data_IF_169888768199
#
_entry.id   IF_169888768199
#
_cell.length_a   1.000
_cell.length_b   1.000
_cell.length_c   1.000
_cell.angle_alpha   90.00
_cell.angle_beta   90.00
_cell.angle_gamma   90.00
#
_symmetry.space_group_name_H-M   'P 1'
#
loop_
_entity.id
_entity.type
_entity.pdbx_description
1 polymer ?
#
# COMPACT_ATOMS: atom_id res chain seq x y z
N UNK A 1 35.32 7.36 -2.39
CA UNK A 1 35.65 8.47 -1.73
C UNK A 1 35.78 8.33 -0.07
N UNK A 2 36.35 9.27 0.74
CA UNK A 2 36.19 9.38 1.38
C UNK A 2 36.35 10.69 2.25
N UNK A 3 35.17 10.95 2.82
CA UNK A 3 33.81 10.28 3.98
C UNK A 3 33.09 9.94 2.58
N UNK A 4 32.26 8.23 3.26
CA UNK A 4 31.24 7.87 1.79
C UNK A 4 30.33 9.55 2.01
N UNK A 5 29.97 10.06 0.68
CA UNK A 5 28.57 10.65 0.65
C UNK A 5 27.02 10.07 1.57
N UNK A 6 26.25 11.12 1.71
CA UNK A 6 24.93 10.72 2.20
C UNK A 6 24.40 9.69 1.09
N UNK A 7 23.43 9.35 1.70
CA UNK A 7 22.72 8.45 0.76
C UNK A 7 21.87 9.03 -0.28
N UNK A 8 20.91 10.20 -0.21
CA UNK A 8 20.91 11.30 -1.05
C UNK A 8 21.76 11.73 -2.16
N UNK A 9 22.51 11.76 -1.62
CA UNK A 9 23.79 12.34 -2.73
C UNK A 9 24.35 11.36 -3.75
N UNK A 10 24.41 10.15 -2.99
CA UNK A 10 24.74 8.69 -4.05
C UNK A 10 23.36 8.72 -5.19
N UNK A 11 22.30 8.49 -4.11
CA UNK A 11 20.82 8.27 -5.03
C UNK A 11 20.17 9.70 -6.53
N UNK A 12 21.15 10.89 -6.11
CA UNK A 12 21.12 11.73 -6.99
C UNK A 12 22.22 12.10 -7.94
N UNK A 13 23.32 11.30 -7.83
CA UNK A 13 24.11 11.31 -8.83
C UNK A 13 24.50 9.89 -9.78
N UNK A 14 23.06 8.82 -9.18
CA UNK A 14 23.22 7.76 -10.03
C UNK A 14 22.54 7.92 -11.46
N UNK A 15 23.53 7.30 -12.46
CA UNK A 15 22.92 7.02 -13.90
C UNK A 15 22.19 6.17 -14.32
N UNK A 16 20.64 6.27 -13.81
CA UNK A 16 19.79 5.35 -14.43
C UNK A 16 19.66 5.04 -15.74
N UNK A 17 19.13 3.62 -15.82
CA UNK A 17 18.89 2.85 -17.28
C UNK A 17 17.22 3.48 -17.32
N UNK A 18 16.40 3.61 -18.66
CA UNK A 18 15.42 3.79 -19.05
C UNK A 18 14.71 2.18 -18.34
N UNK A 19 13.30 2.39 -17.46
CA UNK A 19 12.68 1.46 -17.20
C UNK A 19 12.63 0.40 -18.69
N UNK A 20 12.06 0.99 -19.65
CA UNK A 20 12.07 0.51 -20.85
C UNK A 20 13.15 -0.22 -21.10
N UNK A 21 14.18 -0.16 -21.22
CA UNK A 21 15.35 -1.01 -21.47
C UNK A 21 15.27 -2.60 -20.24
N UNK A 22 15.30 -1.78 -18.67
CA UNK A 22 15.11 -3.12 -18.02
C UNK A 22 14.38 -4.19 -18.46
N UNK A 23 12.39 -3.53 -19.13
CA UNK A 23 12.02 -4.61 -19.90
C UNK A 23 12.47 -5.32 -20.27
N UNK A 24 13.31 -4.73 -22.07
CA UNK A 24 13.50 -5.60 -22.93
C UNK A 24 14.38 -6.55 -22.01
N UNK A 25 15.06 -6.25 -21.05
CA UNK A 25 16.30 -7.38 -20.69
C UNK A 25 15.57 -8.72 -20.13
N UNK A 26 14.45 -8.37 -19.36
CA UNK A 26 13.64 -9.96 -18.80
C UNK A 26 12.65 -10.04 -19.98
N UNK A 27 12.48 -9.64 -21.15
CA UNK A 27 11.51 -10.21 -22.00
C UNK A 27 10.45 -9.54 -21.97
N UNK A 28 9.51 -8.05 -21.11
CA UNK A 28 8.70 -7.51 -21.40
C UNK A 28 8.53 -6.60 -22.55
N UNK A 29 7.44 -6.55 -22.99
CA UNK A 29 7.19 -5.47 -23.76
C UNK A 29 6.46 -4.43 -23.81
N UNK A 30 5.58 -3.21 -24.36
CA UNK A 30 5.33 -1.78 -23.61
C UNK A 30 3.80 -2.71 -23.47
N UNK A 31 3.43 -3.41 -24.19
CA UNK A 31 1.63 -3.85 -23.80
C UNK A 31 2.14 -4.51 -22.86
N UNK A 32 3.00 -4.64 -21.69
CA UNK A 32 2.75 -5.33 -20.71
C UNK A 32 2.62 -4.69 -19.68
N UNK A 33 3.07 -3.14 -19.76
CA UNK A 33 3.03 -2.60 -18.77
C UNK A 33 2.47 -1.29 -18.83
N UNK A 34 2.03 -0.48 -17.97
CA UNK A 34 2.12 1.11 -17.60
C UNK A 34 3.01 1.92 -17.51
N UNK A 35 3.74 2.73 -17.97
CA UNK A 35 4.53 3.06 -17.35
C UNK A 35 4.29 4.74 -16.94
N UNK A 36 5.15 5.08 -15.77
CA UNK A 36 4.97 6.28 -14.62
C UNK A 36 6.05 6.62 -14.72
N UNK A 37 6.38 7.47 -16.14
CA UNK A 37 7.53 8.38 -16.25
C UNK A 37 8.83 7.53 -16.73
N UNK A 38 9.87 7.69 -17.21
CA UNK A 38 10.97 7.26 -17.50
C UNK A 38 11.40 6.20 -16.96
N UNK A 39 11.29 6.08 -15.76
CA UNK A 39 11.92 4.97 -14.35
C UNK A 39 10.94 3.90 -13.94
N UNK A 40 10.02 4.37 -13.77
CA UNK A 40 9.33 3.46 -12.96
C UNK A 40 8.08 2.91 -13.84
N UNK A 41 7.02 1.42 -13.93
CA UNK A 41 6.20 0.81 -14.64
C UNK A 41 5.28 0.41 -13.30
N UNK A 42 4.10 -0.07 -13.84
CA UNK A 42 3.24 -1.44 -13.67
C UNK A 42 3.16 -2.45 -14.94
N UNK A 43 3.81 -3.33 -14.15
CA UNK A 43 3.65 -4.72 -14.40
C UNK A 43 2.23 -5.34 -14.41
N UNK A 44 1.48 -5.55 -15.73
CA UNK A 44 0.00 -6.08 -15.92
C UNK A 44 0.25 -8.14 -15.30
N UNK A 45 -0.91 -8.09 -14.38
CA UNK A 45 -0.82 -9.50 -14.35
C UNK A 45 -0.93 -10.76 -15.15
N UNK A 46 -1.39 -10.46 -16.35
CA UNK A 46 -1.14 -11.19 -17.62
C UNK A 46 0.01 -11.80 -17.79
N UNK A 47 0.75 -11.20 -17.91
CA UNK A 47 2.02 -11.49 -17.98
C UNK A 47 2.62 -12.91 -16.98
N UNK A 48 1.87 -13.29 -16.18
CA UNK A 48 2.00 -14.70 -15.47
C UNK A 48 1.36 -15.33 -16.08
N UNK A 49 0.02 -15.37 -17.49
CA UNK A 49 0.08 -16.71 -17.90
C UNK A 49 1.07 -16.60 -18.97
N UNK A 50 1.18 -15.57 -19.77
CA UNK A 50 2.47 -15.75 -20.84
C UNK A 50 3.74 -15.96 -20.42
N UNK A 51 3.83 -16.00 -19.74
CA UNK A 51 5.22 -16.93 -19.38
C UNK A 51 4.95 -18.06 -18.20
N UNK A 52 3.83 -18.75 -18.04
CA UNK A 52 3.44 -20.19 -17.23
C UNK A 52 4.41 -21.03 -17.77
N UNK A 53 5.06 -21.56 -18.97
CA UNK A 53 5.72 -22.30 -19.47
C UNK A 53 7.28 -22.12 -18.92
N UNK A 54 7.73 -20.68 -18.67
CA UNK A 54 8.58 -20.92 -18.06
C UNK A 54 9.22 -21.19 -16.37
N UNK A 55 10.25 -22.60 -16.65
CA UNK A 55 10.76 -22.83 -15.37
C UNK A 55 10.75 -21.58 -14.27
N UNK A 56 10.55 -21.93 -13.08
CA UNK A 56 10.91 -21.29 -11.77
C UNK A 56 12.40 -20.91 -11.63
N UNK A 57 12.49 -20.08 -11.04
CA UNK A 57 13.93 -19.41 -10.38
C UNK A 57 14.05 -19.57 -9.62
N UNK A 58 15.21 -19.54 -8.97
CA UNK A 58 15.46 -19.46 -7.68
C UNK A 58 15.16 -18.54 -6.19
N UNK A 59 14.16 -18.94 -5.52
CA UNK A 59 14.07 -17.80 -4.69
C UNK A 59 14.80 -17.71 -3.26
N UNK A 60 15.57 -16.73 -2.92
CA UNK A 60 16.32 -16.46 -1.89
C UNK A 60 15.66 -15.03 -0.79
N UNK A 61 15.41 -15.73 0.16
CA UNK A 61 15.00 -15.08 1.40
C UNK A 61 16.01 -14.28 2.21
N UNK A 62 16.39 -13.12 1.90
CA UNK A 62 16.94 -12.60 3.02
C UNK A 62 16.31 -12.08 4.47
N UNK A 63 16.79 -12.63 5.59
CA UNK A 63 16.58 -12.34 7.04
C UNK A 63 17.31 -11.93 7.93
N UNK A 64 17.05 -11.52 8.91
CA UNK A 64 18.04 -11.13 10.27
C UNK A 64 18.06 -11.25 11.29
N UNK A 65 18.45 -11.21 12.33
CA UNK A 65 18.45 -11.41 13.17
C UNK A 65 17.53 -10.68 14.52
N UNK A 66 16.91 -10.78 15.23
CA UNK A 66 16.25 -9.48 16.60
C UNK A 66 17.14 -8.37 16.27
N UNK A 67 16.13 -7.08 15.60
CA UNK A 67 16.47 -5.93 15.32
C UNK A 67 17.23 -5.22 16.69
N UNK A 68 18.05 -4.37 16.40
CA UNK A 68 19.09 -3.65 17.45
C UNK A 68 19.31 -1.91 17.21
N UNK A 69 19.11 -1.51 18.06
CA UNK A 69 19.26 0.13 17.94
C UNK A 69 20.53 0.47 17.20
N UNK A 70 21.58 -0.95 16.95
CA UNK A 70 22.43 -0.36 15.58
C UNK A 70 22.34 -0.33 14.28
N UNK A 71 20.93 -1.46 14.39
CA UNK A 71 20.12 -1.15 12.82
C UNK A 71 21.60 -2.55 11.90
N UNK A 72 20.85 -3.61 11.00
CA UNK A 72 21.46 -4.52 10.88
C UNK A 72 21.68 -4.43 9.24
N UNK A 73 21.51 -3.62 8.50
CA UNK A 73 21.48 -3.16 7.08
C UNK A 73 20.97 -4.51 6.41
N UNK A 74 19.89 -5.09 6.20
CA UNK A 74 18.99 -5.90 5.86
C UNK A 74 19.28 -5.62 4.48
N UNK A 75 17.30 -4.51 3.96
CA UNK A 75 17.81 -4.20 2.86
C UNK A 75 18.91 -3.74 1.91
N UNK A 76 19.46 -3.08 2.80
CA UNK A 76 20.79 -3.06 2.20
C UNK A 76 21.93 -4.01 1.79
N UNK A 77 21.71 -5.26 2.45
CA UNK A 77 21.91 -6.48 2.12
C UNK A 77 21.77 -7.16 1.09
N UNK A 78 20.07 -6.98 0.82
CA UNK A 78 19.28 -7.63 0.01
C UNK A 78 19.50 -6.83 -1.53
N UNK A 79 19.48 -5.56 -1.83
CA UNK A 79 20.14 -4.64 -2.71
C UNK A 79 21.44 -5.13 -3.57
N UNK A 80 22.48 -4.85 -2.25
CA UNK A 80 23.69 -5.42 -2.95
C UNK A 80 23.81 -6.86 -2.67
N UNK A 81 23.84 -7.77 -2.44
CA UNK A 81 23.29 -9.46 -2.98
C UNK A 81 22.88 -9.16 -4.30
N UNK A 82 21.93 -8.55 -4.69
CA UNK A 82 21.51 -8.63 -6.20
C UNK A 82 21.99 -8.06 -6.97
N UNK A 83 22.47 -6.93 -6.79
CA UNK A 83 23.88 -5.95 -7.62
C UNK A 83 24.82 -6.71 -8.18
N UNK A 84 25.28 -7.42 -6.85
CA UNK A 84 26.70 -8.89 -7.16
C UNK A 84 26.64 -9.65 -8.22
N UNK A 85 24.97 -10.31 -8.20
CA UNK A 85 24.36 -11.62 -8.30
C UNK A 85 24.76 -11.19 -9.88
N UNK A 86 24.19 -9.71 -9.95
CA UNK A 86 23.76 -9.37 -11.43
C UNK A 86 25.17 -9.16 -12.44
N UNK A 87 25.91 -7.89 -11.25
CA UNK A 87 27.07 -7.32 -12.49
C UNK A 87 28.28 -8.41 -11.74
N UNK A 88 28.30 -9.17 -10.80
CA UNK A 88 29.77 -9.43 -10.77
C UNK A 88 29.48 -10.76 -11.36
N UNK A 89 28.44 -11.92 -10.69
CA UNK A 89 28.56 -13.06 -11.44
C UNK A 89 27.76 -13.22 -12.66
N UNK A 90 27.22 -12.14 -13.16
CA UNK A 90 26.49 -12.52 -14.63
C UNK A 90 25.24 -13.36 -14.28
N UNK A 91 24.04 -13.03 -13.28
CA UNK A 91 23.01 -13.90 -13.00
C UNK A 91 22.05 -13.19 -13.24
N UNK A 92 20.87 -14.01 -13.95
CA UNK A 92 19.74 -13.32 -14.50
C UNK A 92 18.97 -13.11 -13.12
N UNK A 93 18.59 -11.99 -12.24
CA UNK A 93 18.22 -11.88 -11.02
C UNK A 93 17.17 -10.75 -10.91
N UNK A 94 16.66 -10.42 -9.69
CA UNK A 94 15.70 -9.46 -9.58
C UNK A 94 15.44 -9.24 -8.23
N UNK A 95 15.11 -7.83 -7.58
CA UNK A 95 15.53 -7.83 -6.09
C UNK A 95 13.37 -7.28 -6.03
N UNK A 96 13.31 -7.85 -5.23
CA UNK A 96 11.80 -7.82 -4.29
C UNK A 96 11.56 -7.33 -2.86
N UNK A 97 11.03 -5.75 -2.66
CA UNK A 97 11.37 -5.31 -1.65
C UNK A 97 9.78 -4.78 -1.42
N UNK A 98 9.40 -3.97 -0.62
CA UNK A 98 8.08 -3.67 0.37
C UNK A 98 8.30 -2.62 -0.33
N UNK A 99 7.24 -1.28 -0.56
CA UNK A 99 7.50 -0.17 -0.54
C UNK A 99 7.15 0.62 1.05
N UNK A 100 7.64 1.08 1.48
CA UNK A 100 7.58 2.16 2.62
C UNK A 100 6.41 2.71 3.00
N UNK A 101 5.84 3.32 3.73
CA UNK A 101 5.13 3.88 4.01
C UNK A 101 5.53 5.97 4.08
N UNK A 102 4.67 6.53 3.09
CA UNK A 102 5.26 7.72 3.40
C UNK A 102 5.21 8.44 4.76
N UNK A 103 4.15 8.16 5.75
CA UNK A 103 4.51 8.92 6.86
C UNK A 103 5.82 9.34 7.72
N UNK A 104 6.48 8.05 7.80
CA UNK A 104 7.78 8.06 8.66
C UNK A 104 8.72 8.91 7.53
N UNK A 105 8.61 8.90 6.33
CA UNK A 105 9.54 9.92 5.74
C UNK A 105 9.96 11.40 6.30
N UNK A 106 8.56 11.97 6.79
CA UNK A 106 8.78 13.18 7.42
C UNK A 106 9.54 13.55 8.23
N UNK A 107 9.08 12.40 9.11
CA UNK A 107 9.41 12.32 10.32
C UNK A 107 11.24 11.79 10.54
N UNK A 108 11.52 10.79 11.19
CA UNK A 108 13.10 10.67 11.83
C UNK A 108 13.52 9.61 11.01
N UNK A 109 12.68 8.92 10.16
CA UNK A 109 13.59 7.42 9.36
C UNK A 109 13.51 8.02 7.69
N UNK A 110 15.05 8.65 7.40
CA UNK A 110 15.31 8.30 6.10
C UNK A 110 15.26 7.16 5.11
N UNK A 111 15.11 7.27 4.41
CA UNK A 111 14.79 6.43 3.38
C UNK A 111 14.99 5.12 3.19
N UNK A 112 13.98 3.95 2.99
CA UNK A 112 13.81 3.02 3.31
C UNK A 112 14.02 2.27 2.15
N UNK A 113 15.03 2.55 1.65
CA UNK A 113 15.55 1.76 0.25
C UNK A 113 16.95 1.13 -0.05
N UNK A 114 17.45 0.74 1.08
CA UNK A 114 18.88 0.73 1.43
C UNK A 114 19.27 1.59 1.63
N UNK A 115 21.17 1.42 1.16
CA UNK A 115 22.08 2.94 2.02
C UNK A 115 23.21 2.49 1.37
N UNK A 116 24.16 3.08 1.21
CA UNK A 116 25.46 3.48 0.71
C UNK A 116 24.93 3.55 -0.90
N UNK A 117 26.01 2.46 -1.21
CA UNK A 117 25.41 2.05 -2.88
C UNK A 117 24.96 1.12 -3.35
N UNK A 118 24.02 0.53 -2.40
CA UNK A 118 22.92 -0.48 -2.23
C UNK A 118 21.79 0.08 -2.19
N UNK A 119 20.92 0.84 -3.38
CA UNK A 119 19.68 1.38 -3.14
C UNK A 119 19.03 1.20 -4.22
N UNK A 120 17.92 1.47 -3.87
CA UNK A 120 16.59 1.64 -5.21
C UNK A 120 16.64 2.74 -4.90
N UNK A 121 17.00 3.13 -6.69
CA UNK A 121 16.60 4.34 -7.29
C UNK A 121 15.48 4.67 -8.28
N UNK A 122 14.38 5.45 -8.58
CA UNK A 122 14.63 6.64 -7.73
C UNK A 122 14.10 6.81 -6.46
N UNK A 123 14.79 6.92 -5.40
CA UNK A 123 14.62 7.19 -4.09
C UNK A 123 13.29 8.14 -3.40
N UNK A 124 13.24 9.27 -3.68
CA UNK A 124 12.26 10.16 -3.38
C UNK A 124 10.89 9.94 -4.11
N UNK A 125 10.48 9.21 -5.04
CA UNK A 125 9.59 9.23 -5.63
C UNK A 125 9.12 7.47 -5.17
N UNK A 126 10.28 6.87 -4.44
CA UNK A 126 10.11 5.30 -3.48
C UNK A 126 9.41 6.01 -2.05
N UNK A 127 10.30 7.11 -1.48
CA UNK A 127 9.30 7.75 0.00
C UNK A 127 8.08 8.03 -0.12
N UNK A 128 7.83 8.57 -1.34
CA UNK A 128 6.30 9.51 -1.40
C UNK A 128 5.58 8.50 -1.75
N UNK A 129 5.68 9.22 -3.20
CA UNK A 129 3.85 8.29 -3.71
C UNK A 129 4.22 7.47 -4.50
N UNK A 130 5.35 7.28 -5.07
CA UNK A 130 5.63 5.87 -5.94
C UNK A 130 4.85 5.96 -7.20
N UNK A 131 3.75 4.79 -7.49
CA UNK A 131 2.81 4.45 -8.10
C UNK A 131 1.07 4.61 -7.50
N UNK A 132 1.17 5.54 -6.70
CA UNK A 132 0.24 5.51 -6.00
C UNK A 132 -0.81 4.41 -5.09
N UNK A 133 -0.18 3.39 -5.06
CA UNK A 133 -0.94 1.93 -4.16
C UNK A 133 -0.89 2.18 -2.99
N UNK A 134 -0.23 2.95 -2.23
CA UNK A 134 -0.81 2.80 -0.56
C UNK A 134 -2.30 3.80 -0.59
N UNK A 135 -2.15 4.90 -1.59
CA UNK A 135 -3.67 5.74 -1.62
C UNK A 135 -4.97 4.94 -2.26
N UNK A 136 -4.70 4.07 -3.42
CA UNK A 136 -5.34 3.33 -3.37
C UNK A 136 -6.06 2.69 -2.30
N UNK A 137 -4.91 1.67 -1.64
CA UNK A 137 -5.56 1.35 -0.56
C UNK A 137 -6.25 2.13 0.67
N UNK A 138 -5.63 3.24 0.72
CA UNK A 138 -6.61 4.15 1.82
C UNK A 138 -7.98 4.39 1.12
N UNK A 139 -7.74 4.74 0.26
CA UNK A 139 -9.05 5.24 -0.69
C UNK A 139 -10.49 4.24 -0.31
N UNK A 140 -9.67 2.69 -0.89
CA UNK A 140 -10.49 1.45 -0.55
C UNK A 140 -11.15 1.56 1.09
N UNK A 141 -9.78 1.22 2.03
CA UNK A 141 -10.36 1.51 3.44
C UNK A 141 -11.60 2.06 3.88
N UNK A 142 -11.26 3.28 3.32
CA UNK A 142 -12.05 4.55 3.94
C UNK A 142 -13.08 4.33 3.10
N UNK A 143 -13.61 3.83 1.92
CA UNK A 143 -14.85 3.36 1.31
C UNK A 143 -15.46 2.39 1.87
N UNK A 144 -14.89 1.44 2.54
CA UNK A 144 -15.48 0.19 3.78
C UNK A 144 -15.99 1.22 4.57
N UNK A 145 -15.27 1.87 5.57
CA UNK A 145 -15.83 2.85 6.69
C UNK A 145 -16.89 3.35 6.26
N UNK A 146 -17.10 4.39 5.57
CA UNK A 146 -18.22 5.23 4.44
C UNK A 146 -19.22 4.43 4.16
N UNK A 147 -19.03 3.38 3.50
CA UNK A 147 -20.25 2.47 3.91
C UNK A 147 -21.14 1.64 4.52
N UNK A 148 -20.07 1.32 5.68
CA UNK A 148 -20.64 0.65 7.21
C UNK A 148 -21.55 2.07 7.88
N UNK A 149 -21.13 3.74 7.86
CA UNK A 149 -21.64 4.78 8.32
C UNK A 149 -22.78 5.05 7.55
N UNK A 150 -23.09 5.11 6.42
CA UNK A 150 -23.74 5.40 5.14
C UNK A 150 -24.90 4.08 5.07
N UNK A 151 -24.62 2.77 5.41
CA UNK A 151 -25.85 1.72 5.78
C UNK A 151 -26.52 2.35 7.16
N UNK A 152 -26.19 2.20 8.36
CA UNK A 152 -26.44 2.43 9.40
C UNK A 152 -27.72 3.76 9.40
N UNK A 153 -27.15 4.71 8.81
CA UNK A 153 -27.90 5.87 8.56
C UNK A 153 -29.29 5.45 7.75
N UNK A 154 -29.00 4.55 6.43
CA UNK A 154 -29.94 4.51 5.80
C UNK A 154 -31.27 3.38 6.15
N UNK A 155 -30.39 2.20 7.32
CA UNK A 155 -31.36 1.85 7.88
C UNK A 155 -32.41 2.46 9.32
N UNK A 156 -31.21 3.06 9.68
CA UNK A 156 -32.74 3.68 10.75
C UNK A 156 -33.71 5.04 10.03
N UNK A 157 -33.71 5.83 8.80
CA UNK A 157 -34.73 5.94 8.43
C UNK A 157 -35.38 5.60 7.25
N UNK A 158 -35.51 4.48 7.15
CA UNK A 158 -36.06 3.88 5.85
C UNK A 158 -36.57 2.89 6.18
N UNK A 159 -37.67 2.39 5.73
CA UNK A 159 -38.87 1.42 6.10
C UNK A 159 -37.86 0.09 5.10
N UNK A 160 -38.53 -1.27 5.55
CA UNK A 160 -38.12 -2.32 4.83
C UNK A 160 -38.06 -2.68 3.39
N UNK A 161 -39.17 -1.48 3.36
CA UNK A 161 -39.84 -1.74 1.98
C UNK A 161 -39.33 -1.24 0.93
N UNK A 162 -38.88 0.11 1.78
CA UNK A 162 -38.06 1.28 0.72
C UNK A 162 -36.52 0.36 0.66
N UNK A 163 -36.13 -0.45 1.94
CA UNK A 163 -34.69 -0.81 1.68
C UNK A 163 -34.63 -2.12 0.38
N UNK A 164 -36.03 -2.62 0.23
CA UNK A 164 -36.18 -3.60 -0.36
C UNK A 164 -35.78 -3.28 -1.89
N UNK A 165 -36.70 -2.59 -2.28
CA UNK A 165 -36.89 -1.59 -3.59
C UNK A 165 -35.24 -1.00 -3.82
N UNK A 166 -34.72 -0.75 -2.82
CA UNK A 166 -32.97 -0.77 -3.45
C UNK A 166 -32.00 -2.06 -3.40
N UNK A 167 -32.62 -3.51 -3.59
CA UNK A 167 -32.09 -4.44 -3.25
C UNK A 167 -31.53 -4.57 -2.03
N UNK A 168 -31.59 -3.99 -0.92
CA UNK A 168 -31.26 -4.62 0.30
C UNK A 168 -32.35 -5.97 0.76
N UNK A 169 -32.23 -7.24 1.20
CA UNK A 169 -32.62 -7.82 1.54
C UNK A 169 -33.06 -8.06 2.78
N UNK A 170 -32.01 -7.56 3.89
CA UNK A 170 -32.41 -8.13 5.07
C UNK A 170 -31.44 -6.45 5.90
N UNK A 171 -31.86 -6.01 6.91
CA UNK A 171 -31.12 -5.04 7.92
C UNK A 171 -29.48 -5.82 8.29
N UNK A 172 -28.87 -5.12 8.77
CA UNK A 172 -27.84 -5.57 9.15
C UNK A 172 -27.88 -5.56 10.53
N UNK A 173 -28.20 -3.85 11.08
CA UNK A 173 -28.89 -3.59 12.61
C UNK A 173 -27.56 -3.43 13.15
N UNK A 174 -26.47 -2.72 12.84
CA UNK A 174 -25.25 -2.90 13.60
C UNK A 174 -24.88 -1.76 14.32
N UNK A 175 -24.65 -2.67 15.84
CA UNK A 175 -24.15 -1.64 17.06
C UNK A 175 -22.99 -1.16 16.56
N UNK A 176 -23.25 0.54 16.56
CA UNK A 176 -22.06 1.21 16.55
C UNK A 176 -20.54 0.49 17.17
N UNK A 177 -21.10 0.57 18.95
CA UNK A 177 -20.25 0.33 19.51
C UNK A 177 -19.63 -1.41 19.46
N UNK A 178 -19.64 -1.79 18.42
CA UNK A 178 -18.93 -3.25 18.06
C UNK A 178 -18.09 -3.14 16.92
N UNK A 179 -18.22 -2.07 16.17
CA UNK A 179 -17.56 -1.58 15.13
C UNK A 179 -16.25 -1.34 15.25
N UNK A 180 -15.29 -2.75 14.73
CA UNK A 180 -14.05 -2.56 15.07
C UNK A 180 -13.11 -2.15 13.52
N UNK A 181 -13.83 -1.48 12.51
CA UNK A 181 -13.54 -1.10 11.35
C UNK A 181 -13.36 0.46 11.79
N UNK A 182 -11.73 0.83 11.79
CA UNK A 182 -10.99 1.74 11.75
C UNK A 182 -10.76 2.74 10.55
N UNK A 183 -10.48 4.39 10.48
CA UNK A 183 -9.88 4.40 8.91
C UNK A 183 -8.35 4.40 8.95
N UNK A 184 -8.48 4.93 7.57
CA UNK A 184 -6.46 4.84 7.99
C UNK A 184 -6.03 6.29 7.28
N UNK A 185 -5.20 6.58 7.41
CA UNK A 185 -4.34 7.76 7.24
C UNK A 185 -2.65 7.49 6.67
N UNK A 186 -2.29 8.05 5.22
CA UNK A 186 -0.57 7.26 5.66
C UNK A 186 0.08 8.80 6.45
N UNK A 187 -0.03 9.07 7.39
CA UNK A 187 0.86 9.89 8.15
C UNK A 187 0.55 9.43 9.21
N UNK A 188 2.25 9.77 10.24
CA UNK A 188 2.25 9.99 11.84
C UNK A 188 1.54 10.93 12.21
N UNK A 189 -0.01 10.96 12.89
CA UNK A 189 -0.97 11.40 13.21
C UNK A 189 -1.23 10.69 14.65
N UNK A 190 -0.91 11.25 15.72
CA UNK A 190 -0.70 10.47 16.92
C UNK A 190 -2.28 11.23 17.67
N UNK A 191 -2.54 12.24 17.27
CA UNK A 191 -4.30 12.77 17.22
C UNK A 191 -5.33 11.80 17.18
N UNK A 192 -5.33 11.08 15.84
CA UNK A 192 -6.62 10.03 14.73
C UNK A 192 -6.81 9.17 15.84
N UNK A 193 -5.72 8.70 16.70
CA UNK A 193 -5.72 7.39 17.04
C UNK A 193 -7.28 6.71 17.79
N UNK A 194 -7.62 8.05 18.74
CA UNK A 194 -9.10 8.04 19.50
C UNK A 194 -9.58 9.39 19.30
N UNK A 195 -11.05 8.55 18.30
CA UNK A 195 -11.40 10.08 18.19
C UNK A 195 -12.86 9.34 18.34
N UNK A 196 -14.15 10.68 18.24
CA UNK A 196 -15.75 10.29 17.82
C UNK A 196 -15.89 11.18 16.57
N UNK A 197 -16.40 10.48 16.03
CA UNK A 197 -17.27 10.86 14.86
C UNK A 197 -18.78 11.04 14.98
N UNK A 198 -19.60 11.65 13.80
CA UNK A 198 -20.75 11.47 13.61
C UNK A 198 -21.77 12.39 14.37
N UNK A 199 -21.15 13.31 14.87
CA UNK A 199 -21.35 15.23 15.66
C UNK A 199 -22.30 15.44 14.62
N UNK A 200 -22.87 15.12 13.81
CA UNK A 200 -23.75 16.38 12.42
C UNK A 200 -24.44 16.58 13.26
N UNK A 201 -25.16 17.97 12.93
CA UNK A 201 -26.20 18.83 13.56
C UNK A 201 -27.74 18.00 14.18
N UNK A 202 -28.08 18.36 15.57
CA UNK A 202 -29.22 17.61 15.88
C UNK A 202 -30.13 17.36 15.29
N UNK A 203 -30.18 18.22 13.99
CA UNK A 203 -31.86 17.79 13.25
C UNK A 203 -31.17 17.97 11.98
N UNK A 204 -31.37 17.31 10.76
CA UNK A 204 -31.79 17.14 9.84
C UNK A 204 -32.02 18.01 8.92
N UNK A 205 -32.08 19.05 7.77
CA UNK A 205 -32.82 19.82 6.49
C UNK A 205 -33.94 19.80 6.46
N UNK A 206 -34.53 18.69 6.82
CA UNK A 206 -36.22 18.70 7.23
C UNK A 206 -36.57 18.66 8.70
N UNK A 207 -35.82 18.96 9.65
CA UNK A 207 -35.76 19.49 11.15
C UNK A 207 -36.28 17.92 11.62
N UNK A 208 -35.62 16.81 11.07
CA UNK A 208 -35.99 15.27 11.93
C UNK A 208 -34.61 15.10 12.64
N UNK A 209 -34.90 14.07 13.89
CA UNK A 209 -33.71 14.28 14.88
C UNK A 209 -32.45 13.63 13.75
N UNK A 210 -31.43 13.90 14.02
CA UNK A 210 -29.74 13.38 12.95
C UNK A 210 -29.97 12.26 13.27
N UNK A 211 -30.05 10.86 12.83
CA UNK A 211 -29.78 9.28 13.27
C UNK A 211 -28.78 9.08 13.05
N UNK A 212 -27.40 10.45 12.94
CA UNK A 212 -25.85 10.21 12.98
C UNK A 212 -25.41 9.49 13.87
N UNK A 213 -25.18 8.50 14.75
CA UNK A 213 -24.75 7.90 15.40
C UNK A 213 -23.29 8.29 16.02
N UNK A 214 -23.20 9.36 17.43
CA UNK A 214 -21.68 9.60 18.08
C UNK A 214 -21.29 8.28 18.30
N UNK A 215 -20.13 8.09 17.33
CA UNK A 215 -19.13 6.84 17.53
C UNK A 215 -17.86 6.62 18.07
N UNK A 216 -17.23 6.22 18.95
CA UNK A 216 -15.96 6.03 18.94
C UNK A 216 -15.41 5.29 17.85
N UNK A 217 -14.30 5.94 17.61
CA UNK A 217 -13.24 4.90 16.13
C UNK A 217 -11.66 5.80 16.14
N UNK A 218 -10.80 5.08 15.73
CA UNK A 218 -9.69 5.81 15.33
C UNK A 218 -9.11 5.59 13.90
N UNK A 219 -8.12 6.24 13.73
CA UNK A 219 -6.97 5.79 12.07
C UNK A 219 -5.83 5.56 12.52
N UNK A 220 -5.73 4.06 11.48
CA UNK A 220 -4.78 3.52 12.19
C UNK A 220 -3.78 4.09 10.43
N UNK A 221 -1.95 3.78 10.51
CA UNK A 221 -1.74 3.90 9.21
C UNK A 221 -2.11 3.16 8.14
N UNK A 222 -1.91 3.63 6.97
CA UNK A 222 -2.70 3.50 5.84
C UNK A 222 -2.00 1.84 5.68
N UNK A 223 -0.53 1.06 5.65
CA UNK A 223 0.33 0.42 5.56
C UNK A 223 -0.06 -0.51 6.97
N UNK A 224 -0.96 -0.46 7.50
CA UNK A 224 -1.65 -1.55 9.04
C UNK A 224 -2.90 -2.03 8.28
N UNK A 225 -3.60 -1.27 7.38
CA UNK A 225 -4.88 -1.63 6.63
C UNK A 225 -4.68 -3.22 6.11
N UNK A 226 -5.70 -3.66 6.76
CA UNK A 226 -6.27 -5.60 6.72
C UNK A 226 -6.35 -5.64 4.95
N UNK A 227 -6.65 -4.57 4.51
CA UNK A 227 -6.71 -4.42 2.92
C UNK A 227 -4.62 -4.68 2.23
N UNK A 228 -4.01 -4.17 2.80
CA UNK A 228 -2.92 -4.18 2.44
C UNK A 228 -2.18 -5.43 2.74
N UNK A 229 -2.79 -6.29 3.43
CA UNK A 229 -2.33 -7.49 3.98
C UNK A 229 -2.78 -8.52 2.93
N UNK A 230 -4.39 -8.08 2.48
CA UNK A 230 -5.38 -9.00 1.79
C UNK A 230 -4.10 -8.85 0.26
N UNK A 231 -4.08 -7.68 -0.13
CA UNK A 231 -3.51 -7.36 -1.02
C UNK A 231 -1.91 -7.83 -1.47
N UNK A 232 -0.88 -8.01 -0.10
CA UNK A 232 0.24 -9.11 -0.45
C UNK A 232 -0.43 -10.44 -0.54
N UNK A 233 -1.31 -10.69 -0.41
CA UNK A 233 -1.65 -12.52 -0.39
C UNK A 233 -2.69 -12.43 -1.22
N UNK A 234 -2.74 -11.74 -2.47
CA UNK A 234 -3.93 -12.17 -3.08
C UNK A 234 -3.34 -12.60 -4.61
N UNK A 235 -3.65 -13.85 -5.19
CA UNK A 235 -2.97 -14.25 -6.53
C UNK A 235 -3.35 -13.65 -7.41
N UNK A 236 -4.53 -13.33 -7.62
CA UNK A 236 -5.65 -12.07 -8.92
C UNK A 236 -6.10 -11.20 -8.45
N UNK A 237 -7.28 -10.40 -9.23
CA UNK A 237 -7.93 -9.35 -8.72
C UNK A 237 -9.48 -10.34 -8.81
N UNK A 238 -9.41 -11.21 -8.93
CA UNK A 238 -10.69 -12.24 -8.71
C UNK A 238 -10.42 -12.52 -6.82
N UNK A 239 -8.76 -13.15 -6.42
CA UNK A 239 -8.86 -14.05 -5.11
C UNK A 239 -8.57 -12.70 -4.14
N UNK A 240 -7.98 -11.03 -4.87
CA UNK A 240 -8.56 -9.85 -4.31
C UNK A 240 -9.57 -9.75 -3.90
N UNK A 241 -11.05 -9.97 -4.53
CA UNK A 241 -12.31 -9.63 -4.67
C UNK A 241 -13.15 -10.19 -3.41
N UNK A 242 -12.33 -11.60 -3.53
CA UNK A 242 -12.84 -12.21 -2.94
C UNK A 242 -12.61 -12.27 -1.37
N UNK A 243 -11.49 -12.27 -1.18
CA UNK A 243 -11.31 -12.36 0.45
C UNK A 243 -11.58 -10.50 1.03
N UNK A 244 -12.17 -9.15 -0.31
CA UNK A 244 -12.41 -8.50 0.36
C UNK A 244 -14.27 -8.52 0.70
N UNK A 245 -14.49 -9.12 -0.21
CA UNK A 245 -16.82 -9.36 0.20
C UNK A 245 -16.68 -10.30 1.05
#
# INVERSE_FOLDING_TARGET
>A
MKPVPSDIEIAQAAEMFPIREIMGRIGLVEDDVDLYGKWKAKVHLDVLEKFADRPQGKYIDVTAITPTPLGEGKTTTTVGLTQAMGSVLGKNVMCCIRQPSMGPTFNIKGGAAGGGYSQIVPMEDFNLHLTGDTHAISVAHNLVAAAIDTRMYHESRQSDAALKRRGIERRLDIDPDTITWNRVVDVCDRSLREIEIGFNDATLRDGSPSPIFPRKTGYDISVASELMAILALATSLRDLRERVG
#
